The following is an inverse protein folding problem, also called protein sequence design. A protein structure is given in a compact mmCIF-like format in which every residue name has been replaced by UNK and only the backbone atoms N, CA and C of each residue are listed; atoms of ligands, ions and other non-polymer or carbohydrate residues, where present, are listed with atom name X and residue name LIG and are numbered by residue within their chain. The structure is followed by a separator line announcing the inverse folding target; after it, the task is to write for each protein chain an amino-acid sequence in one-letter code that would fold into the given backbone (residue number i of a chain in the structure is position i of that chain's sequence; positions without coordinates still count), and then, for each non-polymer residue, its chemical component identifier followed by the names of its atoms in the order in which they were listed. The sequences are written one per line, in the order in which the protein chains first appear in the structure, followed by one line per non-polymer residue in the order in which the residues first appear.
data_IF_032447103677
#
_entry.id   IF_032447103677
#
_cell.length_a   1.000
_cell.length_b   1.000
_cell.length_c   1.000
_cell.angle_alpha   90.00
_cell.angle_beta   90.00
_cell.angle_gamma   90.00
#
_symmetry.space_group_name_H-M   'P 1'
#
loop_
_entity.id
_entity.type
_entity.pdbx_description
1 polymer ?
#
# COMPACT_ATOMS: atom_id res chain seq x y z
N UNK A 1 40.47 27.91 -27.50
CA UNK A 1 40.40 27.14 -26.33
C UNK A 1 38.72 26.99 -25.43
N UNK A 2 37.74 27.98 -25.84
CA UNK A 2 36.33 28.03 -25.37
C UNK A 2 35.33 27.05 -25.46
N UNK A 3 35.18 26.28 -26.49
CA UNK A 3 34.18 25.43 -27.20
C UNK A 3 34.05 24.11 -26.40
N UNK A 4 35.35 23.65 -26.00
CA UNK A 4 35.16 22.31 -25.24
C UNK A 4 34.47 22.25 -24.05
N UNK A 5 34.66 24.06 -22.81
CA UNK A 5 34.53 23.56 -21.71
C UNK A 5 32.94 24.18 -21.74
N UNK A 6 32.09 24.46 -22.73
CA UNK A 6 30.47 24.86 -23.18
C UNK A 6 30.02 23.84 -23.30
N UNK A 7 30.42 22.88 -24.03
CA UNK A 7 29.85 20.70 -24.05
C UNK A 7 29.82 20.21 -23.24
N UNK A 8 30.91 20.30 -21.83
CA UNK A 8 30.83 19.40 -20.93
C UNK A 8 30.24 20.20 -19.83
N UNK A 9 29.72 21.24 -20.14
CA UNK A 9 28.25 22.10 -18.66
C UNK A 9 27.44 21.45 -19.51
N UNK A 10 26.79 21.26 -20.49
CA UNK A 10 25.65 21.06 -21.13
C UNK A 10 25.36 19.53 -20.95
N UNK A 11 26.13 18.52 -21.11
CA UNK A 11 26.28 16.91 -20.69
C UNK A 11 26.08 17.31 -18.94
N UNK A 12 26.67 18.13 -18.26
CA UNK A 12 26.45 17.70 -16.86
C UNK A 12 24.94 18.28 -16.25
N UNK A 13 24.47 19.37 -17.35
CA UNK A 13 23.19 19.84 -16.44
C UNK A 13 22.11 19.28 -17.02
N UNK A 14 22.17 18.20 -18.29
CA UNK A 14 21.52 17.02 -18.76
C UNK A 14 21.38 15.95 -17.53
N UNK A 15 22.23 15.69 -16.98
CA UNK A 15 22.74 14.15 -16.45
C UNK A 15 22.23 14.27 -15.29
N UNK A 16 22.01 15.93 -14.69
CA UNK A 16 21.69 15.97 -13.72
C UNK A 16 19.86 16.41 -13.21
N UNK A 17 19.52 16.68 -14.49
CA UNK A 17 17.91 16.73 -15.03
C UNK A 17 17.33 15.55 -14.89
N UNK A 18 17.87 14.14 -15.81
CA UNK A 18 18.07 13.05 -15.70
C UNK A 18 17.72 12.52 -14.28
N UNK A 19 18.65 12.38 -13.77
CA UNK A 19 19.37 11.65 -12.46
C UNK A 19 17.73 12.39 -11.45
N UNK A 20 17.37 13.66 -10.99
CA UNK A 20 16.57 13.89 -10.60
C UNK A 20 15.08 13.82 -10.62
N UNK A 21 15.32 13.55 -12.47
CA UNK A 21 13.18 12.97 -12.73
C UNK A 21 13.38 10.93 -12.22
N UNK A 22 14.43 10.35 -12.15
CA UNK A 22 14.77 9.27 -12.07
C UNK A 22 14.29 9.11 -10.48
N UNK A 23 14.74 9.88 -9.79
CA UNK A 23 14.87 9.87 -8.23
C UNK A 23 13.23 10.09 -7.61
N UNK A 24 12.81 11.42 -8.22
CA UNK A 24 11.49 11.55 -8.58
C UNK A 24 10.30 10.08 -8.51
N UNK A 25 10.59 9.56 -10.05
CA UNK A 25 9.62 8.90 -10.11
C UNK A 25 10.12 7.24 -8.94
N UNK A 26 11.39 7.04 -8.78
CA UNK A 26 11.17 5.85 -7.71
C UNK A 26 11.01 6.40 -6.08
N UNK A 27 10.76 7.81 -5.87
CA UNK A 27 10.37 8.51 -4.67
C UNK A 27 8.54 8.03 -4.70
N UNK A 28 8.25 8.56 -6.01
CA UNK A 28 6.58 8.32 -6.00
C UNK A 28 5.75 6.82 -6.61
N UNK A 29 6.79 5.52 -6.70
CA UNK A 29 6.89 4.44 -6.53
C UNK A 29 6.45 3.96 -5.17
N UNK A 30 5.35 4.15 -4.56
CA UNK A 30 5.78 3.70 -3.34
C UNK A 30 4.97 2.15 -3.27
N UNK A 31 5.48 1.13 -3.12
CA UNK A 31 5.15 -0.40 -3.68
C UNK A 31 3.87 -0.41 -2.45
N UNK A 32 2.82 -0.31 -3.22
CA UNK A 32 1.32 -0.51 -3.01
C UNK A 32 1.20 -2.37 -2.23
N UNK A 33 0.85 -1.68 -0.68
CA UNK A 33 0.98 -2.81 0.15
C UNK A 33 -0.71 -3.32 -0.42
N UNK A 34 -0.50 -4.87 -0.56
CA UNK A 34 -1.97 -5.36 -1.37
C UNK A 34 -2.32 -6.20 0.08
N UNK A 35 -3.87 -6.81 0.01
CA UNK A 35 -4.34 -7.43 1.07
C UNK A 35 -4.84 -8.85 0.44
N UNK A 36 -4.19 -10.08 0.19
CA UNK A 36 -5.25 -11.17 -0.53
C UNK A 36 -5.73 -11.86 0.71
N UNK A 37 -7.08 -12.08 0.17
CA UNK A 37 -7.82 -12.98 1.02
C UNK A 37 -7.68 -14.69 0.30
N UNK A 38 -7.30 -15.33 1.57
CA UNK A 38 -7.03 -16.46 1.60
C UNK A 38 -8.01 -17.51 2.05
N UNK A 39 -9.16 -17.16 2.39
CA UNK A 39 -10.25 -17.39 2.72
C UNK A 39 -11.42 -16.22 2.77
N UNK A 40 -12.73 -16.45 3.09
CA UNK A 40 -13.51 -15.48 3.34
C UNK A 40 -13.12 -14.42 4.62
N UNK A 41 -12.94 -12.96 4.23
CA UNK A 41 -12.02 -12.25 5.36
C UNK A 41 -13.02 -11.24 5.32
N UNK A 42 -14.10 -10.73 7.07
CA UNK A 42 -14.61 -9.82 7.05
C UNK A 42 -14.26 -8.46 7.13
N UNK A 43 -14.74 -7.52 6.60
CA UNK A 43 -14.26 -6.03 6.22
C UNK A 43 -15.17 -5.16 7.26
N UNK A 44 -14.53 -4.42 8.23
CA UNK A 44 -15.85 -3.62 9.10
C UNK A 44 -15.51 -2.32 8.87
N UNK A 45 -16.81 -1.81 9.58
CA UNK A 45 -17.05 -0.15 9.32
C UNK A 45 -15.66 0.52 10.07
N UNK A 46 -15.45 0.70 10.97
CA UNK A 46 -14.52 0.54 12.08
C UNK A 46 -13.11 0.16 12.93
N UNK A 47 -12.54 0.74 13.33
CA UNK A 47 -11.36 -0.13 14.00
C UNK A 47 -12.14 -0.68 15.48
N UNK A 48 -13.33 -0.23 16.20
CA UNK A 48 -13.91 -0.30 17.25
C UNK A 48 -14.56 -1.71 17.57
N UNK A 49 -15.47 -1.88 15.86
CA UNK A 49 -16.08 -2.67 15.34
C UNK A 49 -15.28 -3.92 15.26
N UNK A 50 -14.30 -3.78 14.55
CA UNK A 50 -12.97 -4.98 14.29
C UNK A 50 -12.71 -5.69 15.48
N UNK A 51 -12.80 -4.84 16.61
CA UNK A 51 -12.05 -5.33 18.16
C UNK A 51 -13.09 -6.17 19.19
N UNK A 52 -14.45 -5.48 19.01
CA UNK A 52 -16.13 -5.99 19.53
C UNK A 52 -15.72 -7.24 19.58
N UNK A 53 -16.22 -8.09 20.85
CA UNK A 53 -16.39 -9.42 21.11
C UNK A 53 -17.87 -9.39 20.97
N UNK A 54 -18.98 -9.91 20.52
CA UNK A 54 -18.38 -10.50 18.97
C UNK A 54 -18.46 -9.28 18.66
N UNK A 55 -17.67 -9.56 17.19
CA UNK A 55 -17.51 -8.13 16.20
C UNK A 55 -18.81 -7.95 15.68
N UNK A 56 -18.66 -6.62 15.27
CA UNK A 56 -20.22 -6.55 14.68
C UNK A 56 -19.90 -5.32 13.25
N UNK A 57 -20.99 -5.40 12.48
CA UNK A 57 -20.42 -3.50 11.92
C UNK A 57 -19.51 -4.53 10.28
N UNK A 58 -19.88 -5.45 10.50
CA UNK A 58 -19.43 -6.02 8.58
C UNK A 58 -19.95 -5.01 7.83
N UNK A 59 -19.11 -4.77 6.88
CA UNK A 59 -19.83 -4.06 5.48
C UNK A 59 -19.38 -4.50 4.40
N UNK A 60 -18.77 -5.30 4.03
CA UNK A 60 -18.05 -6.54 3.08
C UNK A 60 -17.64 -7.51 3.66
N UNK A 61 -17.65 -8.54 2.97
CA UNK A 61 -16.66 -9.98 3.19
C UNK A 61 -15.77 -10.18 1.44
N UNK A 62 -14.66 -9.83 1.79
CA UNK A 62 -13.53 -10.06 1.03
C UNK A 62 -14.12 -11.59 0.63
N UNK A 63 -14.05 -12.19 -0.93
CA UNK A 63 -14.08 -13.61 -1.36
C UNK A 63 -12.37 -14.02 -1.32
N UNK A 64 -12.26 -15.25 -1.26
CA UNK A 64 -11.18 -16.43 -1.35
C UNK A 64 -10.34 -15.79 -3.00
N UNK A 65 -9.25 -15.35 -2.55
CA UNK A 65 -7.86 -14.72 -3.72
C UNK A 65 -8.28 -13.60 -4.18
N UNK A 66 -9.47 -12.61 -3.38
CA UNK A 66 -9.48 -11.15 -3.69
C UNK A 66 -8.72 -10.51 -3.37
N UNK A 67 -8.08 -9.65 -4.01
CA UNK A 67 -7.46 -8.61 -3.64
C UNK A 67 -7.64 -6.97 -3.49
N UNK A 68 -7.17 -6.89 -2.45
CA UNK A 68 -7.60 -4.93 -1.93
C UNK A 68 -6.67 -4.24 -1.76
N UNK A 69 -6.34 -3.27 -2.12
CA UNK A 69 -5.30 -2.36 -1.78
C UNK A 69 -5.40 -2.03 0.12
N UNK A 70 -4.21 -2.16 0.55
CA UNK A 70 -3.95 -1.57 1.96
C UNK A 70 -3.62 -0.21 2.07
N UNK A 71 -4.30 0.74 2.12
CA UNK A 71 -3.96 1.78 2.65
C UNK A 71 -3.34 2.33 3.89
N UNK A 72 -3.26 2.08 5.03
CA UNK A 72 -2.85 1.96 5.77
C UNK A 72 -2.50 1.00 7.30
N UNK A 73 -1.56 0.47 7.38
CA UNK A 73 -1.96 0.01 8.66
C UNK A 73 -1.70 0.23 9.94
N UNK A 74 -2.50 -0.07 10.92
CA UNK A 74 -3.01 0.56 12.20
C UNK A 74 -2.88 -0.45 13.47
N UNK A 75 -1.41 0.19 14.18
CA UNK A 75 -1.40 -0.48 15.57
C UNK A 75 -2.38 -0.09 16.85
N UNK A 76 -3.02 -0.62 17.33
CA UNK A 76 -3.90 -0.48 18.26
C UNK A 76 -3.89 -1.70 19.73
N UNK A 77 -3.03 -1.68 20.59
CA UNK A 77 -2.87 -2.51 21.54
C UNK A 77 -2.07 -3.22 21.12
N UNK A 78 -2.56 -4.16 20.82
CA UNK A 78 -2.02 -5.71 20.65
C UNK A 78 -2.53 -6.26 19.26
N UNK A 79 -3.05 -5.90 18.27
CA UNK A 79 -3.79 -5.67 17.30
C UNK A 79 -3.06 -4.84 16.01
N UNK A 80 -2.85 -5.33 14.87
CA UNK A 80 -2.48 -4.84 13.63
C UNK A 80 -3.71 -5.20 12.90
N UNK A 81 -3.90 -3.73 13.33
CA UNK A 81 -5.58 -3.41 12.12
C UNK A 81 -5.23 -2.90 10.45
N UNK A 82 -6.02 -3.72 9.30
CA UNK A 82 -5.38 -3.07 7.83
C UNK A 82 -6.47 -2.05 7.30
N UNK A 83 -6.31 -0.79 7.71
CA UNK A 83 -7.31 -0.01 6.58
C UNK A 83 -7.36 -0.53 5.13
N UNK A 84 -8.37 -1.02 4.27
CA UNK A 84 -8.41 -1.22 3.17
C UNK A 84 -9.46 -0.24 2.48
N UNK A 85 -9.36 -0.34 1.36
CA UNK A 85 -10.01 0.07 0.22
C UNK A 85 -10.42 -0.84 -0.77
N UNK A 86 -12.08 -1.15 -0.91
CA UNK A 86 -12.64 -1.73 -1.42
C UNK A 86 -12.99 -1.95 -2.78
N UNK A 87 -13.13 -2.50 -3.87
CA UNK A 87 -13.47 -2.11 -5.16
C UNK A 87 -14.43 -0.97 -5.16
N UNK A 88 -15.39 -1.69 -4.84
CA UNK A 88 -16.59 0.01 -5.26
C UNK A 88 -15.82 1.40 -4.46
N UNK A 89 -14.95 1.50 -3.89
CA UNK A 89 -14.22 2.78 -3.23
C UNK A 89 -14.10 3.02 -1.69
N UNK A 90 -15.20 2.02 -1.32
CA UNK A 90 -15.18 2.18 0.19
C UNK A 90 -14.18 2.20 1.13
N UNK A 91 -13.96 2.23 2.27
CA UNK A 91 -12.60 2.76 3.26
C UNK A 91 -13.05 1.34 4.56
N UNK A 92 -12.34 0.26 4.81
CA UNK A 92 -12.70 -0.66 5.98
C UNK A 92 -11.92 -1.27 6.59
N UNK A 93 -11.97 -1.72 7.54
CA UNK A 93 -11.19 -2.17 8.10
C UNK A 93 -10.89 -4.07 8.33
N UNK A 94 -9.97 -4.43 8.67
CA UNK A 94 -9.37 -5.84 8.75
C UNK A 94 -8.44 -5.88 9.86
N UNK A 95 -8.97 -7.06 10.59
CA UNK A 95 -8.31 -7.47 12.04
C UNK A 95 -8.17 -8.71 12.07
N UNK A 96 -9.11 -9.67 11.48
CA UNK A 96 -9.16 -11.10 11.64
C UNK A 96 -9.34 -12.18 10.41
N UNK A 97 -8.94 -13.05 10.17
CA UNK A 97 -9.10 -13.74 8.90
C UNK A 97 -7.78 -14.04 8.37
N UNK A 98 -7.85 -15.14 7.39
CA UNK A 98 -6.86 -15.97 6.67
C UNK A 98 -6.64 -15.11 5.39
N UNK A 99 -5.38 -14.57 5.66
CA UNK A 99 -5.07 -13.57 4.32
C UNK A 99 -3.49 -13.62 4.58
N UNK A 100 -3.18 -13.19 3.04
CA UNK A 100 -1.68 -12.44 3.13
C UNK A 100 -1.31 -11.29 2.28
N UNK A 101 -0.50 -10.77 3.21
CA UNK A 101 -0.10 -9.18 2.93
C UNK A 101 1.04 -9.05 1.60
N UNK A 102 0.76 -8.47 0.57
CA UNK A 102 2.06 -8.91 -0.52
C UNK A 102 2.51 -7.26 -0.75
N UNK A 103 3.87 -6.98 -1.18
CA UNK A 103 4.08 -5.79 -1.36
C UNK A 103 5.00 -6.22 -3.35
N UNK A 104 4.78 -5.90 -3.99
CA UNK A 104 5.04 -5.78 -5.71
C UNK A 104 4.90 -7.73 -5.63
N UNK A 105 4.01 -8.31 -5.12
CA UNK A 105 4.01 -10.01 -5.41
C UNK A 105 4.26 -10.55 -4.83
N UNK A 106 4.77 -10.16 -3.15
CA UNK A 106 5.82 -11.13 -2.28
C UNK A 106 5.38 -10.73 -1.61
N UNK A 107 5.29 -11.72 -0.26
CA UNK A 107 5.00 -12.13 1.09
C UNK A 107 5.59 -10.69 1.74
N UNK A 108 4.90 -10.09 2.49
CA UNK A 108 5.75 -8.82 2.89
C UNK A 108 4.59 -8.69 4.54
N UNK A 109 5.02 -7.70 5.49
CA UNK A 109 4.13 -7.22 6.68
C UNK A 109 4.28 -5.67 6.41
N UNK A 110 3.49 -5.40 7.37
CA UNK A 110 3.10 -3.87 7.84
C UNK A 110 4.21 -4.14 9.12
#
# INVERSE_FOLDING_TARGET
MGSIKKRVWLSIMGLSIVLTAVALMFHFSDPRLILAADSTVPVYVGIDEALAAPPAGVIAELQPQQQVKVVRCVDVKHYIIYKVQLPDGRIGFVNDGKYTLLRDGKPSFC
#
